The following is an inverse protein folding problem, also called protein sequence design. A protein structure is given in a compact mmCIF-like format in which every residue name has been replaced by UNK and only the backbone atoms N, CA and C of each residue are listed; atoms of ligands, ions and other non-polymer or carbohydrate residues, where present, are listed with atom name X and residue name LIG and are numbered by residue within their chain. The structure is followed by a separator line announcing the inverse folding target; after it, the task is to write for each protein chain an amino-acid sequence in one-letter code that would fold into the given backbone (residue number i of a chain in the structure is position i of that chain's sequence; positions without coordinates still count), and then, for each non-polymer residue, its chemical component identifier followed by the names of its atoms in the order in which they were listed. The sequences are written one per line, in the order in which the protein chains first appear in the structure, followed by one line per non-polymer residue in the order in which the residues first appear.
data_IF_864163245244
#
_entry.id   IF_864163245244
#
_cell.length_a   1.000
_cell.length_b   1.000
_cell.length_c   1.000
_cell.angle_alpha   90.00
_cell.angle_beta   90.00
_cell.angle_gamma   90.00
#
_symmetry.space_group_name_H-M   'P 1'
#
loop_
_entity.id
_entity.type
_entity.pdbx_description
1 polymer ?
#
# COMPACT_ATOMS: atom_id res chain seq x y z
N UNK A 1 6.18 -19.46 3.63
CA UNK A 1 6.57 -20.95 3.72
C UNK A 1 8.17 -20.46 5.06
N UNK A 2 9.01 -20.78 4.78
CA UNK A 2 10.24 -21.06 5.48
C UNK A 2 10.69 -19.87 6.03
N UNK A 3 10.65 -18.79 5.15
CA UNK A 3 10.33 -17.50 5.87
C UNK A 3 9.78 -17.02 7.15
N UNK A 4 8.80 -17.40 7.17
CA UNK A 4 7.57 -17.22 8.31
C UNK A 4 7.81 -18.20 9.12
N UNK A 5 8.36 -19.68 9.30
CA UNK A 5 8.26 -20.11 10.09
C UNK A 5 9.67 -19.79 10.94
N UNK A 6 10.66 -18.92 10.25
CA UNK A 6 11.70 -18.57 10.81
C UNK A 6 11.59 -17.06 11.99
N UNK A 7 10.87 -16.68 11.29
CA UNK A 7 10.37 -14.48 11.58
C UNK A 7 9.47 -15.02 12.63
N UNK A 8 8.18 -15.95 12.67
CA UNK A 8 7.03 -16.45 13.31
C UNK A 8 5.94 -14.73 12.88
N UNK A 9 5.54 -13.88 11.71
CA UNK A 9 5.07 -12.90 11.08
C UNK A 9 3.89 -12.71 12.26
N UNK A 10 2.66 -11.97 12.61
CA UNK A 10 2.21 -11.58 13.49
C UNK A 10 0.95 -10.86 12.37
N UNK A 11 1.40 -10.59 11.64
CA UNK A 11 0.53 -9.87 10.51
C UNK A 11 1.53 -9.66 9.02
N UNK A 12 0.72 -9.82 8.10
CA UNK A 12 1.28 -9.11 6.67
C UNK A 12 0.94 -7.78 5.91
N UNK A 13 2.04 -6.75 5.73
CA UNK A 13 1.90 -5.56 4.73
C UNK A 13 1.65 -6.47 3.31
N UNK A 14 0.33 -6.61 2.42
CA UNK A 14 0.58 -6.58 1.37
C UNK A 14 0.53 -4.90 0.12
N UNK A 15 1.59 -4.87 -0.30
CA UNK A 15 1.77 -3.64 -0.80
C UNK A 15 1.53 -3.41 -2.20
N UNK A 16 -0.24 -3.56 -2.64
CA UNK A 16 -0.80 -3.81 -4.16
C UNK A 16 -0.14 -5.33 -4.82
N UNK A 17 -0.88 -5.19 -6.12
CA UNK A 17 -0.66 -5.53 -7.51
C UNK A 17 -0.51 -7.12 -7.06
N UNK A 18 -1.58 -7.67 -6.37
CA UNK A 18 -1.53 -9.15 -6.36
C UNK A 18 -2.49 -9.67 -7.06
N UNK A 19 -3.55 -9.08 -8.02
CA UNK A 19 -3.97 -9.44 -8.76
C UNK A 19 -3.77 -9.07 -10.78
N UNK A 20 -3.01 -9.62 -10.60
CA UNK A 20 -2.22 -9.31 -12.05
C UNK A 20 -2.77 -9.91 -13.21
N UNK A 21 -3.13 -9.41 -14.22
CA UNK A 21 -2.68 -8.13 -14.85
C UNK A 21 -4.18 -7.21 -14.57
N UNK A 22 -5.57 -7.76 -14.61
CA UNK A 22 -6.73 -7.08 -14.95
C UNK A 22 -7.08 -6.83 -12.98
N UNK A 23 -6.92 -7.26 -12.24
CA UNK A 23 -7.54 -7.27 -10.99
C UNK A 23 -8.26 -8.10 -10.79
N UNK A 24 -9.17 -7.80 -9.89
CA UNK A 24 -10.57 -8.69 -9.43
C UNK A 24 -11.68 -8.27 -10.38
N UNK A 25 -12.91 -9.02 -10.63
CA UNK A 25 -14.15 -8.49 -11.48
C UNK A 25 -15.15 -8.23 -10.10
N UNK A 26 -15.19 -9.78 -9.51
CA UNK A 26 -16.18 -9.96 -7.79
C UNK A 26 -15.32 -10.48 -6.74
N UNK A 27 -15.93 -10.43 -5.81
CA UNK A 27 -15.74 -11.08 -4.57
C UNK A 27 -15.81 -12.97 -4.71
N UNK A 28 -16.40 -13.52 -5.84
CA UNK A 28 -16.28 -14.46 -6.25
C UNK A 28 -15.03 -14.87 -7.40
N UNK A 29 -14.17 -13.96 -7.81
CA UNK A 29 -13.21 -14.05 -8.90
C UNK A 29 -12.46 -15.25 -8.56
N UNK A 30 -12.46 -16.57 -9.40
CA UNK A 30 -11.08 -17.18 -9.50
C UNK A 30 -9.78 -16.80 -9.26
N UNK A 31 -9.20 -15.75 -9.38
CA UNK A 31 -8.19 -15.21 -9.33
C UNK A 31 -7.66 -14.88 -7.90
N UNK A 32 -9.04 -14.88 -6.58
CA UNK A 32 -9.37 -15.29 -5.51
C UNK A 32 -7.79 -16.09 -5.09
N UNK A 33 -8.52 -17.54 -5.38
CA UNK A 33 -8.11 -18.65 -5.24
C UNK A 33 -6.64 -18.73 -5.78
N UNK A 34 -6.76 -18.64 -6.98
CA UNK A 34 -5.13 -18.99 -7.70
C UNK A 34 -3.86 -17.77 -7.06
N UNK A 35 -3.99 -16.42 -7.16
CA UNK A 35 -3.60 -15.20 -6.81
C UNK A 35 -2.92 -14.98 -5.11
N UNK A 36 -4.01 -15.64 -4.39
CA UNK A 36 -3.89 -15.30 -2.71
C UNK A 36 -4.17 -16.45 -1.98
N UNK A 37 -5.38 -17.16 -1.86
CA UNK A 37 -5.46 -18.22 -0.90
C UNK A 37 -4.68 -19.35 -1.05
N UNK A 38 -4.28 -19.74 -1.92
CA UNK A 38 -3.59 -20.99 -2.30
C UNK A 38 -2.14 -20.77 -2.63
N UNK A 39 -1.47 -19.79 -2.96
CA UNK A 39 -0.58 -19.30 -2.86
C UNK A 39 0.09 -19.10 -1.07
N UNK A 40 -0.33 -18.00 -0.87
CA UNK A 40 -0.33 -17.91 0.83
C UNK A 40 -1.09 -18.80 1.81
N UNK A 41 -0.81 -20.55 1.39
CA UNK A 41 -1.59 -20.84 1.96
C UNK A 41 -0.51 -21.72 3.58
N UNK A 42 0.32 -21.30 3.35
CA UNK A 42 0.98 -21.95 4.52
C UNK A 42 0.88 -21.22 5.90
N UNK A 43 0.46 -22.38 6.73
CA UNK A 43 -0.15 -22.26 8.28
C UNK A 43 0.23 -20.98 9.16
N UNK A 44 1.76 -20.41 9.03
CA UNK A 44 2.11 -19.09 9.33
C UNK A 44 1.82 -17.69 8.73
N UNK A 45 1.09 -17.91 7.42
CA UNK A 45 0.64 -17.20 6.69
C UNK A 45 -1.33 -16.66 6.84
N UNK A 46 -1.63 -17.77 7.57
CA UNK A 46 -2.91 -17.49 8.26
C UNK A 46 -3.09 -16.81 9.02
N UNK A 47 -2.40 -15.39 9.20
CA UNK A 47 -2.55 -14.41 10.15
C UNK A 47 -3.64 -13.27 9.14
N UNK A 48 -3.96 -12.51 9.70
CA UNK A 48 -3.91 -10.83 9.34
C UNK A 48 -3.58 -10.40 8.21
N UNK A 49 -3.81 -10.00 7.30
CA UNK A 49 -2.98 -9.20 5.98
C UNK A 49 -4.18 -8.23 5.88
N UNK A 50 -3.30 -6.80 5.97
CA UNK A 50 -3.35 -5.27 6.02
C UNK A 50 -2.98 -5.23 4.13
N UNK A 51 -3.99 -5.39 3.02
CA UNK A 51 -3.29 -5.06 1.79
C UNK A 51 -3.75 -3.32 1.47
N UNK A 52 -3.39 -2.88 0.17
CA UNK A 52 -3.95 -1.70 -0.10
C UNK A 52 -3.57 -1.90 -1.96
N UNK A 53 -4.79 -1.31 -2.63
CA UNK A 53 -4.57 -1.09 -3.93
C UNK A 53 -3.20 -0.64 -4.56
N UNK A 54 -2.68 -1.90 -5.56
CA UNK A 54 -2.14 -1.09 -6.84
C UNK A 54 -2.49 -1.01 -8.07
N UNK A 55 -1.82 -0.56 -8.88
CA UNK A 55 -2.90 -0.03 -10.65
C UNK A 55 -2.98 -1.03 -10.96
N UNK A 56 -3.06 -2.78 -10.65
CA UNK A 56 -3.49 -3.56 -11.55
C UNK A 56 -4.87 -3.67 -10.92
N UNK A 57 -5.28 -3.70 -9.26
CA UNK A 57 -6.38 -3.54 -9.07
C UNK A 57 -7.28 -2.72 -9.37
N UNK A 58 -6.58 -1.53 -9.99
CA UNK A 58 -7.63 -0.34 -10.34
C UNK A 58 -7.96 -0.71 -12.05
N UNK A 59 -6.90 -1.59 -12.28
CA UNK A 59 -8.08 -2.33 -13.87
C UNK A 59 -9.26 -3.13 -13.82
N UNK A 60 -9.09 -3.67 -12.74
CA UNK A 60 -10.33 -3.99 -12.25
C UNK A 60 -11.80 -3.75 -11.44
N UNK A 61 -12.29 -4.05 -10.69
CA UNK A 61 -13.20 -3.93 -9.63
C UNK A 61 -12.82 -3.74 -8.01
N UNK A 62 -12.10 -2.26 -7.91
CA UNK A 62 -11.68 -1.58 -6.45
C UNK A 62 -12.34 -2.19 -5.71
N UNK A 63 -13.82 -1.98 -5.58
CA UNK A 63 -14.52 -1.84 -4.57
C UNK A 63 -14.86 -3.88 -4.21
N UNK A 64 -14.79 -4.39 -5.24
CA UNK A 64 -14.47 -5.90 -4.82
C UNK A 64 -13.26 -6.44 -3.88
N UNK A 65 -12.03 -5.94 -3.82
CA UNK A 65 -10.94 -5.91 -3.36
C UNK A 65 -10.78 -5.25 -1.73
N UNK A 66 -12.00 -4.51 -1.29
CA UNK A 66 -12.14 -4.10 -0.08
C UNK A 66 -13.54 -5.00 0.36
N UNK A 67 -14.58 -5.35 -0.50
CA UNK A 67 -15.67 -6.39 0.00
C UNK A 67 -15.41 -7.80 0.25
N UNK A 68 -14.21 -7.86 -0.51
CA UNK A 68 -13.29 -9.14 0.28
C UNK A 68 -13.11 -9.48 1.56
N UNK A 69 -13.16 -8.26 2.04
CA UNK A 69 -12.66 -8.29 3.59
C UNK A 69 -13.67 -9.05 4.38
N UNK A 70 -14.88 -9.04 3.70
CA UNK A 70 -16.41 -10.14 4.40
C UNK A 70 -16.38 -11.56 3.90
N UNK A 71 -15.48 -12.03 3.14
CA UNK A 71 -15.01 -12.99 2.71
C UNK A 71 -14.14 -13.83 3.47
N UNK A 72 -12.95 -13.28 3.19
CA UNK A 72 -11.82 -13.79 3.70
C UNK A 72 -11.21 -13.87 5.60
N UNK A 73 -11.54 -14.39 6.40
CA UNK A 73 -10.57 -14.12 7.42
C UNK A 73 -9.66 -13.48 7.86
N UNK A 74 -8.80 -13.76 6.62
CA UNK A 74 -7.33 -12.92 6.83
C UNK A 74 -6.81 -11.48 6.20
N UNK A 75 -8.29 -11.64 5.14
CA UNK A 75 -7.89 -10.04 4.24
C UNK A 75 -8.83 -9.14 5.26
N UNK A 76 -7.73 -7.88 5.56
CA UNK A 76 -8.10 -6.94 6.15
C UNK A 76 -8.61 -5.51 5.62
N UNK A 77 -9.16 -4.77 4.74
CA UNK A 77 -9.06 -3.93 4.13
C UNK A 77 -10.42 -2.88 4.64
N UNK A 78 -10.59 -2.09 5.89
CA UNK A 78 -11.40 -1.67 6.28
C UNK A 78 -11.84 -0.13 5.47
N UNK A 79 -10.79 0.19 4.22
CA UNK A 79 -11.36 1.35 3.32
C UNK A 79 -10.41 1.52 1.95
N UNK A 80 -9.70 1.65 1.62
CA UNK A 80 -8.88 2.64 0.58
C UNK A 80 -7.88 3.01 0.82
N UNK A 81 -7.94 3.88 1.87
CA UNK A 81 -6.75 4.14 3.13
C UNK A 81 -7.23 4.30 4.68
N UNK A 82 -5.87 3.48 5.17
CA UNK A 82 -6.64 3.61 6.40
C UNK A 82 -5.78 3.47 7.67
N UNK A 83 -5.75 3.61 8.73
CA UNK A 83 -4.36 3.72 9.72
C UNK A 83 -4.68 2.38 11.00
N UNK A 84 -3.92 2.14 11.60
CA UNK A 84 -3.47 0.79 12.60
C UNK A 84 -2.52 1.24 13.70
N UNK A 85 -2.41 1.49 14.84
CA UNK A 85 -1.34 1.56 15.31
C UNK A 85 -1.22 0.24 16.07
N UNK A 86 -0.12 -0.28 16.98
CA UNK A 86 0.44 -1.80 17.26
C UNK A 86 0.91 -1.23 18.52
N UNK A 87 1.10 -2.15 19.46
CA UNK A 87 1.69 -2.01 20.75
C UNK A 87 2.67 -3.49 20.81
N UNK A 88 4.33 -3.34 20.86
CA UNK A 88 4.34 -4.30 21.70
C UNK A 88 5.63 -4.45 22.43
N UNK A 89 5.58 -4.72 23.43
CA UNK A 89 6.43 -4.80 24.63
C UNK A 89 6.60 -3.58 25.09
N UNK A 90 5.58 -2.55 24.50
CA UNK A 90 6.04 -0.68 25.21
C UNK A 90 6.27 0.19 24.02
N UNK A 91 6.91 -0.65 23.08
CA UNK A 91 7.06 0.30 21.69
C UNK A 91 5.95 0.29 20.96
N UNK A 92 5.35 1.27 20.43
CA UNK A 92 4.62 2.02 19.48
C UNK A 92 4.30 2.12 18.04
N UNK A 93 3.80 1.88 17.51
CA UNK A 93 3.84 1.53 15.67
C UNK A 93 2.69 2.20 15.02
N UNK A 94 2.84 3.43 14.22
CA UNK A 94 1.73 3.92 13.68
C UNK A 94 1.70 3.23 12.18
N UNK A 95 1.19 2.35 11.44
CA UNK A 95 1.09 2.22 10.14
C UNK A 95 -0.16 3.01 9.60
N UNK A 96 0.22 3.78 8.51
CA UNK A 96 -0.53 4.01 7.41
C UNK A 96 -0.90 3.77 6.04
N UNK A 97 -1.78 2.97 5.60
CA UNK A 97 -2.12 2.74 4.55
C UNK A 97 -2.79 3.71 3.35
N UNK A 98 -2.32 3.98 2.45
CA UNK A 98 -2.46 4.73 1.22
C UNK A 98 -2.74 4.13 0.15
N UNK A 99 -3.76 4.85 -0.35
CA UNK A 99 -3.97 4.68 -2.05
C UNK A 99 -3.30 5.26 -2.99
N UNK A 100 -2.23 5.07 -3.72
CA UNK A 100 -1.32 6.60 -4.90
C UNK A 100 -2.07 6.54 -5.72
N UNK A 101 -2.68 5.22 -6.38
CA UNK A 101 -2.99 5.85 -7.76
C UNK A 101 -4.19 6.94 -7.95
N UNK A 102 -4.85 7.06 -6.95
CA UNK A 102 -5.52 8.59 -6.85
C UNK A 102 -4.43 9.67 -7.60
N UNK A 103 -3.24 9.43 -6.67
CA UNK A 103 -2.69 10.79 -6.38
C UNK A 103 -1.75 11.09 -7.97
N UNK A 104 -1.80 9.79 -8.53
CA UNK A 104 -0.73 9.58 -9.76
C UNK A 104 -1.72 10.17 -11.51
N UNK A 105 -1.44 11.49 -11.82
CA UNK A 105 -2.06 11.73 -13.14
C UNK A 105 -2.26 11.00 -13.71
N UNK A 106 -1.13 10.20 -14.83
CA UNK A 106 -1.28 8.99 -15.85
C UNK A 106 -2.14 7.98 -15.17
N UNK A 107 -2.48 7.57 -14.10
CA UNK A 107 -3.58 6.96 -13.95
C UNK A 107 -4.86 7.53 -13.45
N UNK A 108 -5.44 8.61 -13.02
CA UNK A 108 -6.39 9.40 -13.01
C UNK A 108 -7.04 9.82 -14.67
N UNK A 109 -5.69 10.33 -15.56
CA UNK A 109 -5.96 10.55 -17.42
C UNK A 109 -6.63 9.57 -17.91
N UNK A 110 -6.23 8.48 -17.56
CA UNK A 110 -6.74 7.08 -18.58
C UNK A 110 -7.77 6.53 -17.67
N UNK A 111 -8.74 6.70 -18.37
CA UNK A 111 -10.12 6.46 -17.34
C UNK A 111 -10.77 5.32 -18.01
N UNK A 112 -10.40 4.74 -19.13
CA UNK A 112 -10.21 3.44 -19.77
C UNK A 112 -9.41 2.64 -19.48
N UNK A 113 -8.35 2.58 -18.93
CA UNK A 113 -8.00 1.52 -17.62
C UNK A 113 -7.91 1.47 -16.72
N UNK A 114 -8.21 2.41 -16.28
CA UNK A 114 -8.24 2.78 -14.75
C UNK A 114 -9.62 3.51 -14.12
N UNK A 115 -10.68 2.87 -14.61
CA UNK A 115 -11.88 3.83 -14.69
C UNK A 115 -12.64 4.45 -12.97
N UNK A 116 -11.55 3.63 -12.09
CA UNK A 116 -11.75 4.31 -10.60
C UNK A 116 -10.92 5.08 -10.36
N UNK A 117 -10.04 5.35 -10.48
CA UNK A 117 -8.73 6.48 -10.21
C UNK A 117 -9.31 8.00 -10.26
N UNK A 118 -9.82 8.38 -11.14
CA UNK A 118 -10.35 9.90 -11.15
C UNK A 118 -11.76 10.20 -10.42
N UNK A 119 -12.40 8.76 -10.02
CA UNK A 119 -13.29 8.85 -9.23
C UNK A 119 -12.61 9.66 -7.70
N UNK A 120 -11.76 9.25 -7.54
CA UNK A 120 -11.19 9.03 -5.96
C UNK A 120 -10.96 10.85 -5.69
N UNK A 121 -11.24 11.04 -4.49
CA UNK A 121 -11.08 12.54 -4.03
C UNK A 121 -9.59 12.41 -3.36
N UNK A 122 -8.31 12.99 -4.48
CA UNK A 122 -6.89 12.93 -3.74
C UNK A 122 -7.03 13.96 -2.83
N UNK A 123 -7.60 14.98 -2.81
CA UNK A 123 -7.71 16.15 -1.97
C UNK A 123 -7.93 15.76 -0.65
N UNK A 124 -9.34 14.74 -0.37
CA UNK A 124 -10.10 14.59 1.12
C UNK A 124 -8.44 13.33 0.85
N UNK A 125 -8.12 12.76 0.25
CA UNK A 125 -7.14 11.93 0.70
C UNK A 125 -5.63 12.37 1.30
N UNK A 126 -4.84 13.32 0.63
CA UNK A 126 -4.06 13.80 1.20
C UNK A 126 -4.32 14.73 2.53
N UNK A 127 -5.72 15.44 2.52
CA UNK A 127 -5.55 15.92 4.19
C UNK A 127 -5.86 15.09 4.96
N UNK A 128 -6.66 13.84 4.97
CA UNK A 128 -6.66 12.84 5.95
C UNK A 128 -5.19 12.50 5.95
N UNK A 129 -4.29 11.95 5.36
CA UNK A 129 -2.83 11.57 5.86
C UNK A 129 -1.98 12.85 6.61
N UNK A 130 -2.43 14.25 6.02
CA UNK A 130 -1.77 15.65 7.14
C UNK A 130 -2.19 15.25 8.59
N UNK A 131 -3.73 15.00 8.65
CA UNK A 131 -4.68 14.90 9.85
C UNK A 131 -3.95 13.82 10.59
N UNK A 132 -3.98 12.66 10.17
CA UNK A 132 -3.76 11.23 10.92
C UNK A 132 -2.01 11.60 11.40
N UNK A 133 -1.42 12.01 10.09
CA UNK A 133 0.38 12.03 10.80
C UNK A 133 0.57 13.54 11.79
N UNK A 134 -0.28 14.16 11.63
CA UNK A 134 -0.81 15.06 12.89
C UNK A 134 -1.13 14.63 14.42
N UNK A 135 -1.66 13.68 14.49
CA UNK A 135 -1.92 12.84 15.46
C UNK A 135 -1.57 11.59 16.42
N UNK A 136 -0.03 11.19 15.60
CA UNK A 136 0.02 10.04 15.69
C UNK A 136 1.38 10.43 16.65
N UNK A 137 1.32 9.92 17.63
CA UNK A 137 2.58 9.79 18.65
C UNK A 137 3.41 8.61 18.85
N UNK A 138 3.24 7.60 18.26
CA UNK A 138 3.66 6.53 18.40
C UNK A 138 5.04 6.54 18.07
N UNK A 139 6.26 5.50 18.94
CA UNK A 139 7.64 5.78 18.40
C UNK A 139 7.95 5.33 17.07
N UNK A 140 7.26 4.73 16.01
CA UNK A 140 7.39 4.84 15.07
C UNK A 140 6.15 5.01 13.68
N UNK A 141 6.05 5.78 12.88
CA UNK A 141 5.34 5.98 12.00
C UNK A 141 5.78 5.48 10.28
N UNK A 142 5.05 4.48 9.91
CA UNK A 142 5.37 3.90 8.67
C UNK A 142 4.06 3.95 8.13
N UNK A 143 4.68 4.69 6.61
CA UNK A 143 3.52 5.27 5.96
C UNK A 143 3.83 4.07 4.85
N UNK A 144 2.60 3.52 4.01
CA UNK A 144 2.33 2.07 3.33
C UNK A 144 1.71 2.66 2.31
N UNK A 145 2.45 2.96 0.55
CA UNK A 145 1.78 2.95 -0.13
C UNK A 145 2.25 1.88 -1.36
N UNK A 146 1.35 1.62 -2.55
CA UNK A 146 1.87 0.68 -3.66
C UNK A 146 3.12 1.51 -4.94
N UNK A 147 2.96 2.88 -5.51
CA UNK A 147 3.86 3.23 -6.15
C UNK A 147 4.83 4.19 -5.50
N UNK A 148 6.14 3.91 -6.01
CA UNK A 148 7.55 4.60 -5.08
C UNK A 148 7.11 6.25 -5.13
N UNK A 149 7.90 6.59 -4.26
CA UNK A 149 7.91 8.13 -4.49
C UNK A 149 9.63 8.29 -4.98
N UNK A 150 10.72 7.39 -4.51
CA UNK A 150 12.01 7.34 -5.08
C UNK A 150 12.07 5.90 -5.17
N UNK A 151 12.69 5.85 -6.55
CA UNK A 151 13.33 4.77 -6.85
C UNK A 151 14.46 4.80 -8.32
N UNK A 152 15.34 3.76 -8.36
CA UNK A 152 16.49 3.97 -9.41
C UNK A 152 15.61 2.81 -9.98
N UNK A 153 15.32 3.23 -11.95
CA UNK A 153 14.47 2.79 -12.20
C UNK A 153 14.21 3.01 -13.60
N UNK A 154 14.10 2.46 -15.22
CA UNK A 154 13.42 2.69 -16.00
C UNK A 154 12.65 3.40 -16.41
N UNK A 155 11.29 2.94 -15.22
CA UNK A 155 9.94 3.18 -15.64
C UNK A 155 10.14 4.61 -15.64
N UNK A 156 9.28 5.44 -16.34
CA UNK A 156 8.41 6.76 -16.64
C UNK A 156 8.84 7.60 -15.15
N UNK A 157 9.11 8.84 -15.39
CA UNK A 157 9.19 9.27 -14.13
C UNK A 157 8.13 10.13 -13.53
N UNK A 158 7.60 10.53 -14.23
CA UNK A 158 5.93 10.83 -14.24
C UNK A 158 5.09 10.69 -12.65
N UNK A 159 4.82 9.19 -12.42
CA UNK A 159 4.80 8.66 -11.62
C UNK A 159 5.33 9.34 -10.11
N UNK A 160 6.61 9.17 -10.55
CA UNK A 160 7.35 9.52 -8.93
C UNK A 160 7.39 11.28 -8.51
N UNK A 161 7.10 12.09 -10.05
CA UNK A 161 7.09 13.25 -9.74
C UNK A 161 6.54 13.66 -9.26
N UNK A 162 5.11 13.24 -9.36
CA UNK A 162 3.39 13.51 -9.34
C UNK A 162 3.71 12.97 -7.37
N UNK A 163 3.92 11.95 -6.71
CA UNK A 163 4.40 11.50 -5.68
C UNK A 163 4.85 12.64 -4.82
N UNK A 164 6.07 12.61 -4.87
CA UNK A 164 7.17 13.88 -4.97
C UNK A 164 6.62 15.51 -4.26
N UNK A 165 5.96 15.17 -5.77
CA UNK A 165 5.49 17.13 -5.64
C UNK A 165 4.02 16.79 -4.53
N UNK A 166 3.20 16.10 -4.32
CA UNK A 166 1.97 15.78 -3.41
C UNK A 166 2.21 14.78 -2.11
N UNK A 167 2.88 14.06 -2.16
CA UNK A 167 2.63 13.19 -1.17
C UNK A 167 4.14 13.52 -0.18
N UNK A 168 5.45 13.15 -0.66
CA UNK A 168 6.50 13.84 -0.12
C UNK A 168 6.94 14.59 0.91
N UNK A 169 5.93 15.83 0.43
CA UNK A 169 6.40 16.93 1.43
C UNK A 169 5.84 16.73 2.51
N UNK A 170 4.61 15.83 2.56
CA UNK A 170 3.71 15.81 3.98
C UNK A 170 4.23 15.01 4.76
N UNK A 171 4.78 13.79 3.93
CA UNK A 171 5.93 12.69 5.12
C UNK A 171 7.37 13.35 5.68
N UNK A 172 7.59 14.25 4.59
CA UNK A 172 8.67 14.86 5.52
C UNK A 172 8.38 16.41 6.25
N UNK A 173 7.23 16.69 6.33
CA UNK A 173 6.58 17.53 7.20
C UNK A 173 6.60 16.96 8.75
N UNK A 174 5.96 15.61 8.64
CA UNK A 174 5.42 14.96 9.89
C UNK A 174 6.81 13.92 10.69
N UNK A 175 7.55 14.06 9.63
CA UNK A 175 8.89 13.24 10.10
C UNK A 175 9.05 11.93 9.91
N UNK A 176 8.31 10.99 9.09
CA UNK A 176 7.49 9.88 8.81
C UNK A 176 9.07 9.30 8.83
N UNK A 177 9.16 7.74 9.75
CA UNK A 177 10.47 7.20 9.75
C UNK A 177 10.49 6.23 8.53
N UNK A 178 9.66 5.64 8.50
CA UNK A 178 9.50 4.51 6.86
C UNK A 178 8.41 4.89 5.75
N UNK A 179 8.88 4.42 4.48
CA UNK A 179 7.81 4.43 3.52
C UNK A 179 8.11 3.34 2.54
N UNK A 180 7.42 2.31 2.71
CA UNK A 180 7.14 1.33 1.96
C UNK A 180 6.53 1.51 0.78
N UNK A 181 6.64 0.34 -0.35
CA UNK A 181 6.18 0.61 -1.03
C UNK A 181 6.30 -0.97 -2.24
N UNK A 182 5.52 -1.14 -3.27
CA UNK A 182 6.17 -2.04 -4.17
C UNK A 182 6.18 -1.60 -5.91
N UNK A 183 5.61 -2.45 -6.60
CA UNK A 183 5.39 -1.81 -8.45
C UNK A 183 6.58 -2.15 -9.06
N UNK A 184 8.22 -1.83 -8.90
CA UNK A 184 9.03 -1.76 -9.24
C UNK A 184 9.80 -3.41 -9.60
N UNK A 185 9.26 -4.56 -8.60
CA UNK A 185 10.12 -5.53 -9.04
C UNK A 185 11.31 -5.65 -8.80
N UNK A 186 11.82 -5.14 -7.29
CA UNK A 186 13.18 -5.24 -6.79
C UNK A 186 12.93 -4.68 -5.54
N UNK A 187 14.09 -5.03 -4.70
CA UNK A 187 14.28 -4.54 -3.73
C UNK A 187 15.47 -3.19 -3.71
N UNK A 188 14.70 -1.98 -3.29
CA UNK A 188 15.62 -0.98 -2.89
C UNK A 188 15.73 -0.22 -1.64
N UNK A 189 16.70 -0.08 -1.24
CA UNK A 189 16.71 0.86 0.29
C UNK A 189 17.34 2.32 0.02
N UNK A 190 16.19 3.29 -0.11
CA UNK A 190 16.85 4.92 -0.51
C UNK A 190 16.88 5.87 0.79
N UNK A 191 17.94 6.68 1.01
CA UNK A 191 17.87 7.57 2.00
C UNK A 191 17.99 9.18 1.30
N UNK A 192 17.42 10.02 0.99
CA UNK A 192 17.66 11.20 0.83
C UNK A 192 18.26 12.50 0.81
N UNK A 193 18.94 13.29 0.87
CA UNK A 193 19.75 13.66 1.11
C UNK A 193 18.79 15.10 2.09
N UNK A 194 18.81 15.37 3.22
CA UNK A 194 17.59 16.34 4.50
C UNK A 194 16.68 15.56 4.47
N UNK A 195 16.68 14.07 4.55
CA UNK A 195 15.04 13.47 4.57
C UNK A 195 15.72 12.16 6.10
N UNK A 196 15.52 12.63 6.70
CA UNK A 196 15.55 10.59 7.50
C UNK A 196 14.41 9.92 7.62
N UNK A 197 13.74 9.79 6.71
CA UNK A 197 13.28 8.76 5.74
C UNK A 197 13.77 7.89 5.28
N UNK A 198 13.51 6.25 5.76
CA UNK A 198 13.84 5.49 5.09
C UNK A 198 12.71 4.81 3.95
N UNK A 199 13.38 5.33 2.57
CA UNK A 199 12.27 4.39 1.34
C UNK A 199 12.58 3.22 1.16
N UNK A 200 11.52 2.28 1.35
CA UNK A 200 12.07 0.92 0.73
C UNK A 200 10.77 0.63 0.38
N UNK A 201 11.62 0.14 -1.03
CA UNK A 201 10.74 -0.78 -2.38
C UNK A 201 11.36 -1.77 -2.01
N UNK A 202 10.00 -2.86 -1.89
CA UNK A 202 9.47 -4.45 -1.62
C UNK A 202 8.82 -4.99 -2.67
N UNK A 203 9.10 -5.38 -3.62
CA UNK A 203 8.64 -6.07 -4.42
C UNK A 203 8.83 -7.72 -5.20
#
# INVERSE_FOLDING_TARGET
GKMGEEIGPEFVVAAGDIHHFEGVRSVNDPLWMTNYELIYSHPELMIDWYPILGNHEYRGNTQAVLDYTNVSRRWSMPARYYTKSFNEEGVTVRIVWIDTAPLIDKYRNDTQTYPDACKQDMKKQLAWIDDVLTKAKEDWVIVVGHHPIYAETSKDDSERSDLQNRLDPILRKHKVDMYVCGHIHNFQHIRMNGSNIDYVVNS
#
